data_IF_257355149489
#
_entry.id   IF_257355149489
#
_cell.length_a   1.000
_cell.length_b   1.000
_cell.length_c   1.000
_cell.angle_alpha   90.00
_cell.angle_beta   90.00
_cell.angle_gamma   90.00
#
_symmetry.space_group_name_H-M   'P 1'
#
loop_
_entity.id
_entity.type
_entity.pdbx_description
1 polymer ?
#
# COMPACT_ATOMS: atom_id res chain seq x y z
N UNK A 1 -23.88 21.53 13.85
CA UNK A 1 -22.98 21.18 12.91
C UNK A 1 -22.30 20.40 13.99
N UNK A 2 -22.39 18.67 14.17
CA UNK A 2 -21.87 18.20 14.88
C UNK A 2 -20.42 17.35 14.22
N UNK A 3 -19.24 18.48 14.73
CA UNK A 3 -17.75 17.69 14.43
C UNK A 3 -17.77 16.02 15.03
N UNK A 4 -18.06 15.30 14.25
CA UNK A 4 -17.90 13.55 14.49
C UNK A 4 -16.39 14.05 14.47
N UNK A 5 -15.56 14.04 15.40
CA UNK A 5 -14.34 13.54 15.70
C UNK A 5 -13.91 12.52 14.41
N UNK A 6 -13.94 12.42 13.17
CA UNK A 6 -13.66 11.68 11.76
C UNK A 6 -11.94 10.98 12.29
N UNK A 7 -11.70 9.89 13.30
CA UNK A 7 -10.50 9.35 12.94
C UNK A 7 -9.84 8.97 11.97
N UNK A 8 -9.19 10.08 11.98
CA UNK A 8 -7.82 10.54 10.97
C UNK A 8 -7.08 9.28 10.76
N UNK A 9 -7.20 8.53 10.67
CA UNK A 9 -5.75 7.44 10.49
C UNK A 9 -4.85 7.46 9.66
N UNK A 10 -3.81 8.29 10.29
CA UNK A 10 -2.89 9.02 9.93
C UNK A 10 -1.64 8.05 9.18
N UNK A 11 -1.57 6.69 9.97
CA UNK A 11 -0.77 5.75 9.69
C UNK A 11 -1.17 4.25 9.98
N UNK A 12 -0.65 3.03 8.46
CA UNK A 12 -1.15 2.01 8.83
C UNK A 12 0.03 1.39 8.96
N UNK A 13 0.43 0.62 9.95
CA UNK A 13 1.48 -0.74 9.20
C UNK A 13 1.28 -2.11 9.65
N UNK A 14 1.39 -2.76 8.06
CA UNK A 14 0.78 -4.28 7.99
C UNK A 14 2.33 -4.73 8.13
N UNK A 15 2.00 -5.97 8.69
CA UNK A 15 3.42 -6.58 8.64
C UNK A 15 2.56 -8.07 9.04
N UNK A 16 3.68 -9.09 7.81
CA UNK A 16 2.93 -10.58 7.66
C UNK A 16 4.32 -11.31 8.59
N UNK A 17 4.04 -12.14 8.92
CA UNK A 17 4.99 -13.09 9.86
C UNK A 17 4.85 -14.83 8.89
N UNK A 18 6.19 -14.50 7.31
CA UNK A 18 6.33 -16.05 6.94
C UNK A 18 5.29 -15.46 5.65
N UNK A 19 5.26 -16.93 4.57
CA UNK A 19 4.72 -16.42 3.17
C UNK A 19 3.47 -16.23 3.44
N UNK A 20 2.92 -15.82 4.18
CA UNK A 20 1.34 -15.07 4.58
C UNK A 20 0.84 -14.31 3.17
N UNK A 21 0.24 -14.28 2.25
CA UNK A 21 -0.36 -12.81 2.03
C UNK A 21 -1.48 -12.55 2.60
N UNK A 22 -1.25 -11.31 2.16
CA UNK A 22 -2.48 -10.21 3.05
C UNK A 22 -3.48 -11.09 2.64
N UNK A 23 -4.37 -10.99 3.31
CA UNK A 23 -5.92 -11.21 2.66
C UNK A 23 -6.59 -9.62 2.31
N UNK A 24 -6.66 -9.55 1.17
CA UNK A 24 -7.12 -7.97 0.91
C UNK A 24 -8.26 -7.97 0.59
N UNK A 25 -9.51 -8.76 1.02
CA UNK A 25 -10.60 -9.16 1.20
C UNK A 25 -11.36 -8.10 2.22
N UNK A 26 -10.90 -7.69 3.24
CA UNK A 26 -11.34 -7.49 3.93
C UNK A 26 -11.71 -6.23 3.98
N UNK A 27 -13.44 -6.24 3.72
CA UNK A 27 -13.95 -4.67 3.92
C UNK A 27 -13.66 -3.83 4.85
N UNK A 28 -13.72 -3.67 5.99
CA UNK A 28 -13.23 -3.55 7.19
C UNK A 28 -11.94 -2.44 6.30
N UNK A 29 -10.82 -3.33 6.51
CA UNK A 29 -9.44 -2.98 5.58
C UNK A 29 -9.37 -1.59 4.51
N UNK A 30 -10.93 -2.30 3.54
CA UNK A 30 -10.87 -1.30 2.57
C UNK A 30 -11.51 0.10 2.66
N UNK A 31 -12.43 0.05 3.95
CA UNK A 31 -13.17 1.45 4.36
C UNK A 31 -12.15 2.16 5.12
N UNK A 32 -11.04 2.06 5.85
CA UNK A 32 -10.34 2.64 6.48
C UNK A 32 -8.71 3.36 5.29
N UNK A 33 -8.92 2.88 3.94
CA UNK A 33 -7.41 3.08 3.52
C UNK A 33 -7.79 4.31 2.81
N UNK A 34 -9.18 5.07 2.28
CA UNK A 34 -9.22 6.34 1.90
C UNK A 34 -8.59 7.23 3.15
N UNK A 35 -8.92 7.36 4.33
CA UNK A 35 -8.22 7.89 5.32
C UNK A 35 -6.85 7.95 5.25
N UNK A 36 -5.82 7.02 4.97
CA UNK A 36 -4.79 6.69 5.86
C UNK A 36 -3.44 7.60 4.99
N UNK A 37 -3.14 8.76 5.67
CA UNK A 37 -1.78 9.13 5.24
C UNK A 37 -0.41 8.30 4.73
N UNK A 38 0.00 7.13 5.84
CA UNK A 38 0.89 6.65 5.93
C UNK A 38 0.39 4.89 5.40
N UNK A 39 1.12 4.64 4.77
CA UNK A 39 1.46 2.79 4.75
C UNK A 39 2.49 2.52 4.84
N UNK A 40 2.64 1.29 5.76
CA UNK A 40 4.06 0.56 5.80
C UNK A 40 3.57 -1.08 5.33
N UNK A 41 4.17 -1.57 4.78
CA UNK A 41 4.12 -3.03 4.12
C UNK A 41 5.24 -3.38 4.67
N UNK A 42 5.29 -4.68 5.34
CA UNK A 42 6.71 -5.19 5.80
C UNK A 42 6.68 -6.94 5.68
N UNK A 43 7.68 -7.29 4.90
CA UNK A 43 7.49 -9.04 4.68
C UNK A 43 6.38 -9.90 4.24
N UNK A 44 5.49 -8.55 3.49
CA UNK A 44 4.28 -8.97 2.70
C UNK A 44 4.22 -9.80 1.59
N UNK A 45 3.55 -11.09 1.47
CA UNK A 45 2.90 -11.19 0.06
C UNK A 45 1.84 -10.54 -0.35
N UNK A 46 2.22 -9.82 -1.63
CA UNK A 46 1.42 -9.04 -2.19
C UNK A 46 0.58 -9.59 -3.45
N UNK A 47 -0.44 -10.18 -3.15
CA UNK A 47 -0.78 -11.29 -4.70
C UNK A 47 -1.54 -10.60 -5.51
N UNK A 48 -1.79 -10.85 -6.82
CA UNK A 48 -2.01 -10.05 -8.17
C UNK A 48 -3.27 -8.79 -7.52
N UNK A 49 -3.81 -8.89 -6.85
CA UNK A 49 -5.34 -8.34 -6.56
C UNK A 49 -4.85 -7.13 -5.27
N UNK A 50 -3.72 -6.94 -4.83
CA UNK A 50 -3.30 -6.12 -4.01
C UNK A 50 -3.42 -4.70 -4.57
N UNK A 51 -3.03 -4.84 -6.22
CA UNK A 51 -3.28 -3.58 -6.75
C UNK A 51 -4.89 -2.52 -6.60
N UNK A 52 -6.18 -2.98 -5.94
CA UNK A 52 -7.06 -2.72 -5.74
C UNK A 52 -6.54 -1.98 -4.47
N UNK A 53 -5.95 -2.06 -3.49
CA UNK A 53 -5.70 -1.34 -2.10
C UNK A 53 -5.04 -0.06 -2.13
N UNK A 54 -4.06 -0.12 -3.61
CA UNK A 54 -3.52 1.44 -3.45
C UNK A 54 -4.32 1.99 -4.40
N UNK A 55 -5.09 1.80 -5.59
CA UNK A 55 -6.41 2.36 -5.78
C UNK A 55 -7.44 3.36 -4.90
N UNK A 56 -7.61 2.39 -3.89
CA UNK A 56 -8.39 3.24 -2.46
C UNK A 56 -7.16 3.64 -1.64
N UNK A 57 -6.58 4.35 -1.51
CA UNK A 57 -5.12 5.18 -1.18
C UNK A 57 -5.40 6.32 -1.30
N UNK A 58 -6.08 7.23 -1.77
CA UNK A 58 -6.79 8.26 -2.29
C UNK A 58 -6.09 9.67 -1.56
N UNK A 59 -5.52 9.46 -0.10
CA UNK A 59 -5.12 10.00 0.72
C UNK A 59 -3.50 9.95 1.43
N UNK A 60 -3.14 9.04 0.41
CA UNK A 60 -1.88 8.29 1.28
C UNK A 60 -0.66 9.48 0.44
N UNK A 61 0.38 10.02 1.35
CA UNK A 61 1.40 10.28 0.99
C UNK A 61 2.14 9.82 0.98
N UNK A 62 2.91 9.27 2.40
CA UNK A 62 3.77 8.03 2.06
C UNK A 62 3.71 6.66 2.52
N UNK A 63 4.61 5.89 1.34
CA UNK A 63 4.50 4.75 1.25
C UNK A 63 5.62 3.71 1.40
N UNK A 64 5.88 2.95 2.31
CA UNK A 64 6.68 1.78 2.81
C UNK A 64 6.83 0.55 2.23
N UNK A 65 7.29 0.08 1.53
CA UNK A 65 7.45 -1.22 1.04
C UNK A 65 8.32 -1.66 1.11
N UNK A 66 9.06 -2.76 2.25
CA UNK A 66 9.81 -3.71 3.30
C UNK A 66 10.00 -4.66 2.75
N UNK A 67 10.68 -5.66 2.02
CA UNK A 67 10.79 -6.95 1.84
C UNK A 67 9.19 -7.56 1.59
N UNK A 68 9.03 -6.81 0.40
CA UNK A 68 7.65 -6.87 -0.20
C UNK A 68 7.75 -8.51 -1.20
N UNK A 69 7.14 -9.29 -1.35
CA UNK A 69 7.14 -10.39 -2.31
C UNK A 69 6.13 -10.16 -3.41
N UNK A 70 6.23 -9.87 -4.43
CA UNK A 70 5.14 -9.92 -5.55
C UNK A 70 5.11 -11.45 -6.23
N UNK A 71 3.78 -11.35 -6.97
CA UNK A 71 3.57 -12.44 -8.13
C UNK A 71 3.97 -11.66 -9.37
N UNK A 72 4.76 -12.70 -10.09
CA UNK A 72 5.88 -12.28 -10.88
C UNK A 72 4.87 -10.76 -12.06
N UNK A 73 3.83 -11.16 -12.42
CA UNK A 73 3.02 -10.42 -12.77
C UNK A 73 2.03 -9.16 -11.92
N UNK A 74 2.45 -8.89 -11.28
CA UNK A 74 1.59 -7.86 -10.29
C UNK A 74 2.43 -6.53 -9.97
N UNK A 75 4.18 -6.45 -10.34
CA UNK A 75 4.53 -5.18 -10.04
C UNK A 75 3.91 -4.23 -10.92
N UNK A 76 4.09 -4.67 -12.43
CA UNK A 76 3.41 -3.10 -12.90
C UNK A 76 1.98 -2.79 -12.47
N UNK A 77 1.06 -3.61 -12.42
CA UNK A 77 0.12 -3.48 -12.23
C UNK A 77 -0.23 -2.64 -10.40
N UNK A 78 0.84 -2.85 -10.09
CA UNK A 78 0.64 -1.85 -8.73
C UNK A 78 1.48 -0.60 -8.80
N UNK A 79 2.56 -0.58 -9.82
CA UNK A 79 2.82 0.83 -10.22
C UNK A 79 1.88 1.56 -10.26
N UNK A 80 1.12 0.94 -11.82
CA UNK A 80 -0.11 1.35 -12.60
C UNK A 80 -1.15 2.10 -11.03
N UNK A 81 -1.07 1.34 -10.14
CA UNK A 81 -2.50 1.88 -8.92
C UNK A 81 -1.53 2.73 -7.81
N UNK A 82 -0.19 2.52 -8.24
CA UNK A 82 0.56 3.63 -7.31
C UNK A 82 0.16 4.90 -7.72
N UNK A 83 0.94 5.16 -9.33
CA UNK A 83 0.64 6.45 -9.81
C UNK A 83 -0.39 6.83 -10.01
N UNK A 84 -1.48 5.94 -9.57
CA UNK A 84 -3.07 6.28 -9.72
C UNK A 84 -2.95 7.20 -8.03
N UNK A 85 -2.12 7.03 -7.09
CA UNK A 85 -2.09 7.67 -6.18
C UNK A 85 -1.96 9.56 -6.08
N UNK A 86 -2.29 9.90 -6.53
CA UNK A 86 -2.20 11.79 -7.05
C UNK A 86 -1.69 11.92 -5.72
N UNK A 87 -1.54 11.73 -4.46
CA UNK A 87 -1.07 12.83 -3.24
C UNK A 87 -0.05 12.03 -2.56
N UNK A 88 0.83 10.76 -3.42
CA UNK A 88 2.08 10.31 -2.73
C UNK A 88 3.31 11.12 -3.10
N UNK A 89 3.74 11.51 -1.70
CA UNK A 89 4.83 12.50 -1.82
C UNK A 89 5.90 11.71 -1.27
N UNK A 90 6.38 10.44 -0.45
CA UNK A 90 7.43 10.00 -0.55
C UNK A 90 6.98 8.13 -0.54
N UNK A 91 7.90 7.66 -1.44
CA UNK A 91 8.01 6.17 -1.71
C UNK A 91 9.21 5.45 -1.42
N UNK A 92 9.61 4.70 -0.25
CA UNK A 92 10.61 3.83 -0.08
C UNK A 92 10.08 2.75 -0.60
N UNK A 93 11.02 1.61 -1.54
CA UNK A 93 11.04 0.67 -1.57
C UNK A 93 12.37 -0.15 -1.25
N UNK A 94 12.26 -1.39 -0.72
CA UNK A 94 13.66 -1.44 0.29
C UNK A 94 13.39 -3.36 0.17
N UNK A 95 14.19 -3.94 -0.23
CA UNK A 95 14.21 -5.56 -0.18
C UNK A 95 13.26 -5.93 -0.96
N UNK A 96 12.74 -5.50 -2.03
CA UNK A 96 11.25 -5.63 -3.17
C UNK A 96 12.06 -6.15 -4.37
N UNK A 97 12.48 -7.45 -4.59
CA UNK A 97 13.16 -8.12 -5.59
C UNK A 97 12.20 -8.36 -6.80
N UNK A 98 10.90 -7.91 -6.76
CA UNK A 98 10.10 -7.88 -7.80
C UNK A 98 9.71 -6.60 -8.69
N UNK A 99 10.21 -5.72 -7.42
CA UNK A 99 10.25 -3.91 -8.02
C UNK A 99 11.18 -3.57 -8.74
N UNK A 100 11.10 -2.97 -9.88
CA UNK A 100 11.97 -2.23 -10.45
C UNK A 100 12.39 -1.38 -9.57
N UNK A 101 14.37 -1.26 -10.00
CA UNK A 101 15.05 -0.51 -9.01
C UNK A 101 14.62 1.26 -9.16
N UNK A 102 13.95 1.95 -8.07
CA UNK A 102 13.46 3.56 -8.35
C UNK A 102 14.83 4.49 -8.69
N UNK A 103 14.63 4.35 -10.48
CA UNK A 103 16.17 4.99 -10.94
C UNK A 103 15.00 6.60 -10.84
N UNK A 104 16.10 7.17 -10.14
CA UNK A 104 15.51 8.76 -10.39
C UNK A 104 16.00 9.42 -11.99
N UNK A 105 14.53 9.77 -11.96
CA UNK A 105 14.65 10.54 -13.72
C UNK A 105 14.03 11.90 -13.15
#
# INVERSE_FOLDING_TARGET
>A
CSESAAIQLRSIRLATSGEARLPLSEPALMALLPKVARLVLRTVGLSRRAHTLFRSLRSLRKLDLIDVQCDQNAPESMWSALAAASCLEELTVMDCPHFPPLTDT
#
